data_IF_450742680797
#
_entry.id   IF_450742680797
#
_cell.length_a   1.000
_cell.length_b   1.000
_cell.length_c   1.000
_cell.angle_alpha   90.00
_cell.angle_beta   90.00
_cell.angle_gamma   90.00
#
_symmetry.space_group_name_H-M   'P 1'
#
loop_
_entity.id
_entity.type
_entity.pdbx_description
1 polymer ?
#
# COMPACT_ATOMS: atom_id res chain seq x y z
N UNK A 1 24.01 25.27 10.89
CA UNK A 1 23.11 24.25 9.81
C UNK A 1 22.22 23.65 10.37
N UNK A 2 21.07 24.09 10.15
CA UNK A 2 20.04 22.75 10.39
C UNK A 2 20.01 21.62 9.80
N UNK A 3 20.07 20.44 10.90
CA UNK A 3 20.52 19.09 10.44
C UNK A 3 19.79 18.99 9.68
N UNK A 4 20.21 18.36 8.09
CA UNK A 4 18.83 17.06 7.41
C UNK A 4 19.33 15.89 7.98
N UNK A 5 18.05 14.95 7.82
CA UNK A 5 17.73 13.90 7.87
C UNK A 5 17.45 13.25 6.44
N UNK A 6 18.18 12.28 5.82
CA UNK A 6 18.33 12.03 4.75
C UNK A 6 16.83 10.77 4.94
N UNK A 7 16.05 10.12 4.17
CA UNK A 7 15.35 9.64 4.53
C UNK A 7 15.21 8.99 2.66
N UNK A 8 15.42 7.42 2.80
CA UNK A 8 14.78 6.71 1.60
C UNK A 8 13.68 6.00 1.91
N UNK A 9 12.46 6.07 1.37
CA UNK A 9 11.08 5.31 1.70
C UNK A 9 11.16 4.21 -0.06
N UNK A 10 10.82 3.24 0.61
CA UNK A 10 10.99 1.90 -0.04
C UNK A 10 9.63 1.36 -0.58
N UNK A 11 8.66 1.31 -1.24
CA UNK A 11 7.25 0.86 -1.46
C UNK A 11 7.05 -0.03 -3.01
N UNK A 12 6.45 -0.80 -3.23
CA UNK A 12 5.49 -1.50 -4.21
C UNK A 12 4.84 -0.52 -5.22
N UNK A 13 4.24 0.57 -4.38
CA UNK A 13 3.22 1.67 -5.56
C UNK A 13 3.27 2.56 -4.91
N UNK A 14 3.23 3.97 -5.74
CA UNK A 14 2.73 5.17 -4.94
C UNK A 14 1.87 5.87 -5.98
N UNK A 15 0.79 7.03 -5.61
CA UNK A 15 0.19 7.17 -6.45
C UNK A 15 0.63 8.79 -6.34
N UNK A 16 1.26 9.50 -7.79
CA UNK A 16 0.39 9.35 -9.47
C UNK A 16 0.85 8.47 -10.03
N UNK A 17 2.24 7.22 -9.75
CA UNK A 17 2.69 6.92 -10.57
C UNK A 17 2.05 4.92 -10.99
N UNK A 18 1.55 4.72 -9.74
CA UNK A 18 1.02 3.29 -10.02
C UNK A 18 0.15 3.13 -8.26
N UNK A 19 -0.86 2.76 -8.47
CA UNK A 19 -2.05 2.61 -7.38
C UNK A 19 -2.84 1.00 -7.43
N UNK A 20 -2.59 0.03 -6.49
CA UNK A 20 -3.54 -0.91 -6.79
C UNK A 20 -3.94 -1.08 -5.43
N UNK A 21 -3.74 -0.66 -4.57
CA UNK A 21 -4.46 -0.77 -3.02
C UNK A 21 -3.84 0.98 -2.09
N UNK A 22 -4.51 0.32 -0.59
CA UNK A 22 -3.84 1.80 -0.43
C UNK A 22 -2.58 2.20 0.15
N UNK A 23 -1.86 1.17 0.10
CA UNK A 23 -0.44 1.46 0.10
C UNK A 23 0.28 2.48 -0.83
N UNK A 24 -0.46 2.58 -1.77
CA UNK A 24 0.34 3.32 -2.60
C UNK A 24 -0.20 5.65 -2.08
N UNK A 25 -1.46 5.45 -1.55
CA UNK A 25 -1.75 6.37 -0.92
C UNK A 25 -1.03 7.22 -0.20
N UNK A 26 -0.58 6.03 0.79
CA UNK A 26 0.75 6.86 1.74
C UNK A 26 2.11 6.66 1.27
N UNK A 27 2.01 5.86 0.20
CA UNK A 27 3.82 6.18 -0.68
C UNK A 27 3.66 7.28 -1.34
N UNK A 28 2.79 8.04 -1.59
CA UNK A 28 2.27 8.80 -2.47
C UNK A 28 2.22 10.21 -1.70
N UNK A 29 1.79 10.07 -0.55
CA UNK A 29 1.60 11.22 0.49
C UNK A 29 2.38 11.56 1.60
N UNK A 30 2.90 10.58 1.99
CA UNK A 30 3.57 10.77 3.60
C UNK A 30 4.70 11.37 3.20
N UNK A 31 5.59 10.52 2.50
CA UNK A 31 7.04 11.23 1.93
C UNK A 31 6.89 12.53 2.15
N UNK A 32 6.03 12.96 1.12
CA UNK A 32 6.04 14.47 1.21
C UNK A 32 5.31 15.34 2.14
N UNK A 33 4.22 14.83 3.04
CA UNK A 33 4.27 15.36 4.41
C UNK A 33 5.36 15.86 5.01
N UNK A 34 5.95 14.62 5.49
CA UNK A 34 7.27 14.48 6.08
C UNK A 34 8.49 15.36 5.65
N UNK A 35 8.69 15.60 4.11
CA UNK A 35 9.41 17.15 3.67
C UNK A 35 8.78 18.29 4.21
N UNK A 36 7.69 18.62 4.16
CA UNK A 36 6.73 19.69 4.87
C UNK A 36 6.52 19.75 6.46
N UNK A 37 7.20 19.12 7.03
CA UNK A 37 7.24 19.19 8.69
C UNK A 37 8.40 20.14 8.99
N UNK A 38 7.72 21.35 9.96
CA UNK A 38 8.62 22.24 10.16
C UNK A 38 9.21 21.21 11.58
N UNK A 39 10.51 21.71 12.26
CA UNK A 39 11.17 20.83 13.27
C UNK A 39 12.97 21.35 13.30
N UNK A 40 13.52 20.87 13.95
CA UNK A 40 14.96 21.13 14.71
C UNK A 40 15.59 20.63 13.10
N UNK A 41 15.14 19.62 12.51
CA UNK A 41 15.73 19.03 11.57
C UNK A 41 15.07 18.95 10.13
N UNK A 42 15.77 19.23 9.03
CA UNK A 42 15.25 19.12 7.42
C UNK A 42 15.10 17.57 7.52
N UNK A 43 13.75 17.34 6.71
CA UNK A 43 13.90 15.82 6.26
C UNK A 43 13.91 15.97 4.55
N UNK A 44 15.19 15.50 4.01
CA UNK A 44 15.23 15.06 2.60
C UNK A 44 14.50 13.39 2.46
N UNK A 45 13.44 13.42 2.07
CA UNK A 45 12.76 12.08 1.56
C UNK A 45 13.40 11.88 0.52
N UNK A 46 13.36 10.75 -0.15
CA UNK A 46 12.85 10.39 -1.33
C UNK A 46 12.74 8.87 -1.87
N UNK A 47 11.75 8.55 -2.77
CA UNK A 47 11.24 7.36 -3.23
C UNK A 47 11.49 6.67 -3.73
N UNK A 48 11.62 5.50 -3.63
CA UNK A 48 12.12 3.95 -4.22
C UNK A 48 11.01 3.31 -4.89
N UNK A 49 10.63 3.14 -6.33
CA UNK A 49 9.33 1.93 -6.75
C UNK A 49 10.38 1.28 -7.49
N UNK A 50 9.39 0.08 -8.14
CA UNK A 50 9.97 -1.08 -9.03
C UNK A 50 9.75 -0.07 -10.42
N UNK A 51 10.07 -0.25 -11.21
CA UNK A 51 9.32 0.14 -12.57
C UNK A 51 8.07 -0.65 -13.01
N UNK A 52 7.12 -0.79 -12.53
CA UNK A 52 6.01 -1.44 -13.15
C UNK A 52 5.66 -1.05 -14.52
N UNK A 53 5.27 -2.27 -15.34
CA UNK A 53 4.76 -1.64 -16.51
C UNK A 53 3.76 -0.48 -16.33
N UNK A 54 3.19 0.02 -15.88
CA UNK A 54 2.01 0.54 -15.01
C UNK A 54 2.59 2.00 -15.18
N UNK A 55 3.52 2.19 -14.90
CA UNK A 55 4.72 3.76 -14.96
C UNK A 55 4.54 4.01 -15.92
N UNK A 56 4.17 5.24 -16.53
CA UNK A 56 4.24 5.63 -17.74
C UNK A 56 4.99 6.66 -17.33
N UNK A 57 6.20 7.07 -17.58
CA UNK A 57 7.21 8.30 -16.82
C UNK A 57 7.30 9.04 -18.62
N UNK A 58 7.56 10.75 -18.37
CA UNK A 58 7.58 11.37 -19.50
C UNK A 58 9.05 11.10 -19.54
N UNK A 59 9.25 11.18 -20.78
CA UNK A 59 10.72 11.28 -20.91
C UNK A 59 11.65 12.60 -20.95
N UNK A 60 10.94 13.62 -20.83
CA UNK A 60 11.06 15.07 -20.38
C UNK A 60 11.66 15.11 -18.76
N UNK A 61 11.13 13.62 -17.70
CA UNK A 61 11.50 13.92 -16.47
C UNK A 61 12.49 12.97 -16.18
N UNK A 62 13.38 12.18 -16.87
CA UNK A 62 13.85 10.98 -16.92
C UNK A 62 15.15 11.58 -16.91
N UNK A 63 15.99 11.76 -15.94
CA UNK A 63 17.27 11.99 -15.47
C UNK A 63 18.07 10.94 -15.82
N UNK A 64 19.34 10.77 -16.82
CA UNK A 64 20.15 9.65 -16.83
C UNK A 64 20.64 8.96 -15.85
N UNK A 65 20.10 7.09 -16.25
CA UNK A 65 20.74 6.44 -14.97
C UNK A 65 21.38 6.01 -14.34
N UNK A 66 21.70 5.56 -13.20
CA UNK A 66 22.93 4.57 -12.79
C UNK A 66 22.37 3.30 -13.18
N UNK A 67 23.46 2.68 -14.13
CA UNK A 67 23.58 0.82 -13.96
C UNK A 67 24.24 0.50 -13.17
N UNK A 68 23.86 -0.79 -12.37
CA UNK A 68 25.07 -1.34 -11.39
C UNK A 68 24.13 -3.55 -11.58
N UNK A 69 24.75 -3.79 -11.12
CA UNK A 69 24.47 -5.38 -10.60
C UNK A 69 23.53 -5.93 -9.51
N UNK A 70 23.01 -6.46 -9.43
CA UNK A 70 22.88 -7.60 -7.95
C UNK A 70 23.03 -8.65 -8.13
N UNK A 71 23.85 -9.41 -7.49
CA UNK A 71 24.34 -10.99 -7.79
C UNK A 71 23.50 -11.82 -7.33
N UNK A 72 22.98 -12.65 -8.21
CA UNK A 72 22.01 -13.77 -8.08
C UNK A 72 22.81 -15.35 -8.67
N UNK A 73 23.03 -15.76 -7.85
CA UNK A 73 23.67 -17.53 -7.87
C UNK A 73 24.71 -17.47 -8.63
N UNK A 74 25.61 -16.16 -8.46
CA UNK A 74 27.07 -16.10 -9.03
C UNK A 74 27.15 -15.72 -10.62
N UNK A 75 25.49 -15.36 -11.00
CA UNK A 75 25.13 -14.38 -11.81
C UNK A 75 24.46 -13.00 -11.77
N UNK A 76 25.44 -11.93 -12.11
CA UNK A 76 25.32 -10.32 -12.38
C UNK A 76 23.83 -10.57 -13.05
N UNK A 77 22.87 -9.59 -12.25
CA UNK A 77 21.80 -9.33 -12.88
C UNK A 77 22.06 -7.77 -13.22
N UNK A 78 21.75 -7.25 -14.72
CA UNK A 78 21.48 -6.01 -14.40
C UNK A 78 20.48 -4.98 -14.07
N UNK A 79 21.28 -4.21 -13.04
CA UNK A 79 19.79 -3.12 -12.65
C UNK A 79 20.37 -1.82 -13.22
N UNK A 80 18.78 -0.70 -13.78
CA UNK A 80 18.77 0.47 -13.97
C UNK A 80 18.15 1.29 -13.17
N UNK A 81 18.89 2.68 -12.78
CA UNK A 81 17.67 3.64 -11.55
C UNK A 81 17.12 4.48 -12.51
N UNK A 82 16.16 4.86 -12.58
CA UNK A 82 15.61 5.88 -13.51
C UNK A 82 15.07 7.07 -12.61
N UNK A 83 15.63 8.22 -12.73
CA UNK A 83 15.16 9.29 -11.80
C UNK A 83 14.01 10.27 -12.34
N UNK A 84 12.81 10.48 -11.95
CA UNK A 84 11.98 11.39 -12.08
C UNK A 84 11.60 12.07 -10.81
N UNK A 85 10.47 12.58 -10.78
CA UNK A 85 10.16 13.60 -9.20
C UNK A 85 8.51 13.12 -8.88
N UNK A 86 7.90 14.00 -7.90
CA UNK A 86 6.75 14.52 -7.74
C UNK A 86 6.75 15.34 -6.42
N UNK A 87 6.15 16.55 -7.13
CA UNK A 87 6.16 17.70 -6.17
C UNK A 87 7.77 17.96 -5.60
N UNK A 88 8.78 18.30 -6.58
CA UNK A 88 9.95 18.44 -5.96
C UNK A 88 10.84 17.56 -5.31
N UNK A 89 9.98 16.38 -4.83
CA UNK A 89 10.68 14.99 -4.37
C UNK A 89 11.40 14.05 -5.35
N UNK A 90 12.52 13.97 -4.94
CA UNK A 90 13.19 12.75 -6.29
C UNK A 90 12.34 11.41 -6.03
N UNK A 91 12.33 10.74 -7.17
CA UNK A 91 11.44 9.26 -7.16
C UNK A 91 12.65 8.56 -8.07
N UNK A 92 12.97 7.23 -7.54
CA UNK A 92 13.51 6.45 -7.88
C UNK A 92 12.93 5.27 -8.74
N UNK A 93 13.19 5.30 -9.75
CA UNK A 93 12.40 3.65 -10.55
C UNK A 93 13.42 2.84 -11.04
N UNK A 94 13.35 1.94 -10.37
CA UNK A 94 14.42 0.36 -10.68
C UNK A 94 14.05 -0.62 -11.34
N UNK A 95 15.04 -0.42 -12.58
CA UNK A 95 14.35 -1.52 -13.80
C UNK A 95 15.47 -2.67 -13.92
N UNK A 96 14.84 -3.81 -14.10
CA UNK A 96 15.46 -5.22 -13.99
C UNK A 96 14.78 -6.14 -14.35
N UNK A 97 15.79 -7.38 -15.46
CA UNK A 97 15.55 -8.36 -15.71
C UNK A 97 14.16 -9.03 -14.90
N UNK A 98 14.12 -9.28 -13.16
CA UNK A 98 13.10 -9.22 -12.44
C UNK A 98 11.98 -8.74 -12.22
N UNK A 99 12.13 -7.52 -13.02
CA UNK A 99 10.49 -6.75 -12.71
C UNK A 99 10.20 -6.81 -14.55
N UNK A 100 9.75 -7.57 -14.43
CA UNK A 100 9.47 -7.65 -15.87
C UNK A 100 8.29 -6.37 -16.49
N UNK A 101 7.96 -6.14 -17.82
CA UNK A 101 7.54 -4.93 -18.45
C UNK A 101 5.80 -5.69 -18.87
N UNK A 102 6.15 -7.34 -18.50
CA UNK A 102 4.72 -7.40 -19.10
C UNK A 102 4.19 -7.89 -17.81
N UNK A 103 4.63 -8.12 -16.48
CA UNK A 103 3.68 -8.35 -15.47
C UNK A 103 2.87 -7.15 -14.50
N UNK A 104 2.38 -7.27 -14.13
CA UNK A 104 1.24 -6.92 -13.23
C UNK A 104 2.06 -6.09 -11.83
N UNK A 105 1.73 -5.54 -11.35
CA UNK A 105 1.89 -4.26 -9.80
C UNK A 105 2.02 -6.15 -8.83
N UNK A 106 0.92 -6.79 -8.61
CA UNK A 106 0.87 -8.03 -7.94
C UNK A 106 0.68 -9.06 -8.80
N UNK A 107 1.37 -10.04 -9.14
CA UNK A 107 0.95 -11.28 -9.99
C UNK A 107 0.14 -12.20 -9.37
N UNK A 108 -0.69 -12.94 -10.03
CA UNK A 108 -1.56 -14.16 -9.91
C UNK A 108 -0.38 -15.58 -8.95
N UNK A 109 0.63 -15.12 -10.06
CA UNK A 109 1.44 -16.02 -9.32
C UNK A 109 2.80 -15.75 -8.14
N UNK A 110 2.77 -15.46 -7.20
CA UNK A 110 3.56 -15.70 -5.88
C UNK A 110 4.82 -15.70 -6.23
N UNK A 111 5.21 -16.75 -7.20
CA UNK A 111 6.53 -16.76 -7.31
C UNK A 111 7.37 -16.14 -8.26
N UNK A 112 6.66 -14.83 -9.45
CA UNK A 112 6.90 -13.77 -9.58
C UNK A 112 7.29 -12.74 -9.15
N UNK A 113 6.05 -12.51 -7.81
CA UNK A 113 6.20 -11.12 -7.09
C UNK A 113 7.63 -11.56 -5.94
N UNK A 114 7.60 -12.59 -5.59
CA UNK A 114 8.95 -13.15 -4.54
C UNK A 114 9.76 -12.49 -5.73
N UNK A 115 10.21 -12.86 -6.76
CA UNK A 115 11.59 -12.69 -7.32
C UNK A 115 11.77 -10.91 -7.15
N UNK A 116 10.61 -10.58 -8.00
CA UNK A 116 10.50 -9.40 -8.29
C UNK A 116 10.92 -8.48 -7.32
N UNK A 117 10.30 -8.59 -6.14
CA UNK A 117 10.43 -7.59 -4.70
C UNK A 117 11.60 -8.12 -4.20
N UNK A 118 12.31 -9.44 -4.27
CA UNK A 118 14.12 -9.53 -3.84
C UNK A 118 14.61 -8.92 -4.60
N UNK A 119 14.63 -8.48 -6.07
CA UNK A 119 15.15 -8.26 -6.71
C UNK A 119 15.82 -6.79 -6.62
N UNK A 120 14.18 -6.24 -6.62
CA UNK A 120 14.11 -4.60 -5.91
C UNK A 120 14.57 -4.37 -5.16
N UNK A 121 14.24 -5.02 -3.63
CA UNK A 121 14.15 -4.89 -2.27
C UNK A 121 16.15 -4.11 -2.41
N UNK A 122 16.85 -5.73 -3.09
CA UNK A 122 18.56 -5.65 -3.40
C UNK A 122 19.11 -4.28 -4.04
N UNK A 123 18.51 -4.47 -5.30
CA UNK A 123 18.72 -2.98 -5.89
C UNK A 123 18.69 -1.25 -5.37
N UNK A 124 17.18 -1.55 -4.14
CA UNK A 124 17.18 -0.41 -3.80
C UNK A 124 18.40 0.11 -2.77
N UNK A 125 18.46 -1.00 -2.07
CA UNK A 125 19.75 -1.09 -1.29
C UNK A 125 21.00 -0.47 -2.04
N UNK A 126 21.40 -1.32 -2.63
CA UNK A 126 22.37 -0.81 -3.49
C UNK A 126 22.67 0.13 -4.20
N UNK A 127 21.72 0.65 -4.75
CA UNK A 127 20.93 2.04 -5.11
C UNK A 127 22.27 2.76 -4.34
N UNK A 128 21.59 2.97 -3.48
CA UNK A 128 22.11 4.39 -2.71
C UNK A 128 23.61 4.05 -2.58
N UNK A 129 24.63 2.92 -2.89
CA UNK A 129 26.19 3.75 -3.09
C UNK A 129 26.11 3.84 -4.21
N UNK A 130 25.43 3.55 -5.23
CA UNK A 130 25.96 3.83 -7.00
C UNK A 130 25.66 5.56 -6.86
N UNK A 131 24.72 5.76 -6.00
CA UNK A 131 24.44 7.62 -6.14
C UNK A 131 25.25 7.96 -5.84
N UNK A 132 25.85 7.13 -4.42
CA UNK A 132 27.09 8.21 -3.73
C UNK A 132 26.09 9.18 -2.73
N UNK A 133 24.66 8.52 -2.41
CA UNK A 133 23.67 9.18 -1.97
C UNK A 133 23.75 8.12 -0.50
N UNK A 134 23.54 8.41 0.72
CA UNK A 134 23.66 7.44 1.90
C UNK A 134 22.18 7.92 2.71
N UNK A 135 21.30 7.36 2.91
CA UNK A 135 20.09 7.86 3.97
C UNK A 135 20.75 7.68 4.95
N UNK A 136 19.94 8.46 5.89
CA UNK A 136 20.15 8.18 7.70
C UNK A 136 19.43 7.47 7.81
N UNK A 137 18.42 6.94 6.95
CA UNK A 137 17.10 6.17 7.21
C UNK A 137 16.48 5.12 6.10
N UNK A 138 16.58 4.09 6.48
CA UNK A 138 16.20 3.08 5.11
C UNK A 138 14.37 2.76 6.00
N UNK A 139 13.38 3.37 5.38
CA UNK A 139 11.97 3.34 5.44
C UNK A 139 11.61 1.94 4.51
N UNK A 140 11.19 1.02 4.46
CA UNK A 140 10.66 -0.40 4.40
C UNK A 140 8.81 0.16 4.93
N UNK A 141 8.15 -0.66 3.66
CA UNK A 141 6.62 -0.78 3.28
C UNK A 141 6.19 -2.36 3.17
N UNK A 142 5.96 -2.27 4.22
CA UNK A 142 5.11 -4.29 3.69
C UNK A 142 6.77 -5.44 2.98
N UNK A 143 5.98 -6.37 2.96
CA UNK A 143 6.81 -7.66 2.78
C UNK A 143 7.71 -7.48 1.18
N UNK A 144 7.04 -6.82 0.56
CA UNK A 144 7.56 -5.78 -0.64
C UNK A 144 9.12 -5.57 -0.61
N UNK A 145 9.33 -5.00 0.43
CA UNK A 145 10.70 -4.44 0.43
C UNK A 145 11.55 -4.16 1.55
N UNK A 146 10.77 -5.23 2.61
CA UNK A 146 11.20 -5.90 3.89
C UNK A 146 12.59 -6.78 3.70
N UNK A 147 13.32 -7.09 2.39
CA UNK A 147 14.41 -7.73 2.14
C UNK A 147 15.83 -6.90 2.11
N UNK A 148 15.08 -5.45 1.95
CA UNK A 148 15.77 -4.25 2.10
C UNK A 148 16.05 -4.00 3.57
N UNK A 149 15.46 -4.38 4.54
CA UNK A 149 16.16 -3.95 5.68
C UNK A 149 17.25 -5.56 5.93
N UNK A 150 17.18 -6.64 5.74
CA UNK A 150 17.13 -7.72 6.29
C UNK A 150 19.06 -7.60 5.72
N UNK A 151 19.06 -7.28 4.07
CA UNK A 151 20.30 -6.93 3.41
C UNK A 151 21.38 -6.08 4.33
N UNK A 152 20.33 -5.26 4.43
CA UNK A 152 21.41 -4.00 5.49
C UNK A 152 21.98 -4.79 6.72
N UNK A 153 20.87 -5.17 7.51
CA UNK A 153 21.46 -5.76 8.29
C UNK A 153 22.81 -6.84 8.38
N UNK A 154 22.60 -7.41 7.50
CA UNK A 154 24.02 -8.10 6.81
C UNK A 154 25.00 -7.51 6.45
N UNK A 155 24.91 -5.86 6.15
CA UNK A 155 25.79 -5.37 5.52
C UNK A 155 26.34 -4.40 6.77
N UNK A 156 25.66 -4.67 7.53
CA UNK A 156 26.74 -3.02 8.84
C UNK A 156 28.17 -3.69 9.27
N UNK A 157 28.34 -4.57 9.10
CA UNK A 157 30.57 -4.39 8.81
C UNK A 157 31.07 -3.34 7.77
N UNK A 158 29.92 -2.84 6.96
CA UNK A 158 30.32 -2.24 5.56
C UNK A 158 30.56 -0.72 5.95
N UNK A 159 31.35 0.60 6.23
CA UNK A 159 31.23 1.44 7.01
C UNK A 159 30.33 2.38 6.30
N UNK A 160 29.98 2.10 4.82
CA UNK A 160 28.74 2.30 4.04
C UNK A 160 27.19 2.54 4.58
N UNK A 161 26.95 1.03 5.05
CA UNK A 161 25.58 0.53 5.04
C UNK A 161 25.85 0.64 7.02
N UNK A 162 26.89 0.47 7.26
CA UNK A 162 26.94 0.40 9.22
C UNK A 162 25.78 1.75 10.10
N UNK A 163 26.22 2.69 9.12
CA UNK A 163 25.31 3.93 10.49
C UNK A 163 23.73 4.13 9.80
N UNK A 164 23.19 3.58 8.74
CA UNK A 164 21.47 3.30 8.28
C UNK A 164 20.92 2.57 9.45
N UNK A 165 20.04 3.39 9.73
CA UNK A 165 19.12 2.80 10.50
C UNK A 165 17.43 2.63 9.87
N UNK A 166 16.92 1.21 10.46
CA UNK A 166 15.66 0.91 9.33
C UNK A 166 14.60 1.18 9.80
N UNK A 167 13.74 1.62 9.73
CA UNK A 167 12.29 1.63 9.69
C UNK A 167 11.24 0.64 8.59
N UNK A 168 10.45 -0.49 9.48
CA UNK A 168 9.69 -1.11 8.53
C UNK A 168 7.55 -0.89 9.22
N UNK A 169 7.36 -0.14 8.31
CA UNK A 169 6.06 -0.18 8.16
C UNK A 169 4.78 -1.65 7.53
N UNK A 170 4.47 -1.82 8.43
CA UNK A 170 3.35 -2.82 8.29
C UNK A 170 2.25 -2.57 8.02
N UNK A 171 1.39 -2.58 6.71
CA UNK A 171 0.24 -2.31 6.51
C UNK A 171 -0.85 -3.50 6.58
N UNK A 172 -0.43 -4.82 6.46
CA UNK A 172 -0.86 -5.73 6.33
C UNK A 172 -0.47 -6.82 6.95
N UNK A 173 -0.52 -7.50 7.99
CA UNK A 173 0.71 -8.77 8.52
C UNK A 173 -0.21 -9.93 8.46
N UNK A 174 -1.41 -10.29 7.47
CA UNK A 174 -1.81 -12.06 6.69
C UNK A 174 -0.25 -11.71 5.86
N UNK A 175 -0.13 -10.61 4.58
CA UNK A 175 0.44 -10.45 3.37
C UNK A 175 1.95 -10.35 3.91
N UNK A 176 2.53 -11.55 3.94
CA UNK A 176 4.07 -11.78 4.52
C UNK A 176 5.11 -12.39 2.82
N UNK A 177 4.37 -12.17 1.76
CA UNK A 177 5.55 -12.64 0.79
C UNK A 177 5.99 -14.49 0.85
N UNK A 178 5.07 -15.09 1.77
CA UNK A 178 5.16 -16.28 1.76
C UNK A 178 6.33 -17.05 1.34
N UNK A 179 6.71 -18.26 1.09
CA UNK A 179 8.01 -19.34 1.41
C UNK A 179 9.16 -18.28 0.26
N UNK A 180 10.54 -17.72 0.73
CA UNK A 180 11.27 -17.17 -0.08
C UNK A 180 12.41 -17.81 -0.39
N UNK A 181 12.22 -19.33 0.57
CA UNK A 181 13.96 -20.21 0.41
C UNK A 181 14.15 -20.09 -0.69
N UNK A 182 13.83 -20.03 -1.99
CA UNK A 182 14.62 -20.60 -3.09
C UNK A 182 15.44 -19.03 -3.47
N UNK A 183 14.32 -17.97 -2.85
CA UNK A 183 15.03 -16.33 -3.43
C UNK A 183 15.89 -16.06 -2.38
N UNK A 184 16.01 -16.32 -1.53
CA UNK A 184 17.24 -16.01 -0.13
C UNK A 184 18.72 -16.72 -0.84
N UNK A 185 18.37 -18.25 -0.84
CA UNK A 185 19.79 -19.24 -1.69
C UNK A 185 20.01 -18.25 -2.83
N UNK A 186 19.13 -17.96 -3.87
CA UNK A 186 19.43 -17.62 -5.06
C UNK A 186 20.20 -15.80 -4.99
N UNK A 187 19.86 -15.48 -4.18
CA UNK A 187 20.54 -14.52 -3.73
C UNK A 187 21.90 -14.09 -2.93
N UNK A 188 22.24 -14.77 -2.43
CA UNK A 188 23.38 -15.49 -1.21
C UNK A 188 22.57 -14.85 0.25
N UNK A 189 21.25 -14.68 0.88
CA UNK A 189 20.94 -14.37 1.90
C UNK A 189 20.45 -15.95 2.76
N UNK A 190 20.67 -15.83 3.67
CA UNK A 190 20.54 -17.04 4.56
C UNK A 190 19.21 -16.76 5.23
N UNK A 191 18.60 -18.02 5.89
CA UNK A 191 17.41 -17.84 6.28
C UNK A 191 18.00 -17.44 8.14
N UNK A 192 17.29 -16.80 8.64
CA UNK A 192 17.18 -16.31 9.99
C UNK A 192 17.68 -17.50 11.35
N UNK A 193 18.31 -17.74 11.89
CA UNK A 193 18.33 -18.84 12.72
C UNK A 193 18.09 -18.28 14.59
N UNK A 194 16.98 -17.77 14.64
CA UNK A 194 16.57 -17.10 15.92
C UNK A 194 15.29 -17.22 16.00
N UNK A 195 15.21 -18.15 17.52
CA UNK A 195 14.03 -18.74 18.39
C UNK A 195 13.12 -17.78 18.01
N UNK A 196 13.22 -16.59 18.69
CA UNK A 196 12.12 -15.42 18.63
C UNK A 196 11.05 -15.41 17.77
N UNK A 197 11.76 -15.85 16.39
CA UNK A 197 10.89 -16.10 15.17
C UNK A 197 10.50 -17.60 14.89
N UNK A 198 9.51 -18.09 14.78
CA UNK A 198 8.35 -19.23 14.60
C UNK A 198 9.48 -19.92 13.36
N UNK A 199 9.78 -21.03 13.26
CA UNK A 199 10.36 -21.77 12.01
C UNK A 199 10.38 -21.21 10.60
N UNK A 200 8.59 -21.33 10.50
CA UNK A 200 8.52 -21.07 9.23
C UNK A 200 8.44 -19.67 8.76
N UNK A 201 8.89 -19.01 9.56
CA UNK A 201 9.00 -17.25 9.34
C UNK A 201 10.32 -17.03 9.17
N UNK A 202 11.39 -17.98 9.19
CA UNK A 202 12.83 -17.81 9.18
C UNK A 202 13.03 -17.68 7.55
N UNK A 203 12.01 -17.73 6.52
CA UNK A 203 12.50 -17.98 4.61
C UNK A 203 11.34 -16.70 4.48
N UNK A 204 10.54 -16.29 5.14
CA UNK A 204 9.97 -15.38 4.82
C UNK A 204 10.17 -13.69 4.55
N UNK A 205 9.90 -13.06 3.55
CA UNK A 205 10.57 -11.55 3.24
C UNK A 205 9.85 -10.79 4.60
N UNK A 206 8.39 -10.92 4.84
CA UNK A 206 7.98 -9.38 5.87
C UNK A 206 8.79 -9.84 6.95
N UNK A 207 8.43 -11.27 7.58
CA UNK A 207 9.03 -11.57 9.16
C UNK A 207 10.66 -10.91 8.88
N UNK A 208 11.43 -11.41 7.99
CA UNK A 208 12.83 -11.58 8.17
C UNK A 208 12.93 -9.61 8.19
N UNK A 209 11.98 -9.20 7.48
CA UNK A 209 12.61 -7.06 7.51
C UNK A 209 11.92 -6.97 8.94
N UNK A 210 11.10 -8.04 9.23
CA UNK A 210 10.39 -7.40 10.56
C UNK A 210 11.61 -7.84 12.10
N UNK A 211 12.09 -8.90 12.08
CA UNK A 211 13.22 -9.33 12.75
C UNK A 211 14.61 -8.21 12.51
N UNK A 212 14.82 -7.70 11.36
CA UNK A 212 15.99 -6.78 10.87
C UNK A 212 15.61 -5.63 11.02
N UNK A 213 14.61 -4.81 11.24
CA UNK A 213 14.19 -3.28 11.40
C UNK A 213 14.59 -2.77 13.05
N UNK A 214 15.11 -1.62 12.70
CA UNK A 214 15.48 -1.00 14.36
C UNK A 214 14.16 0.05 14.79
N UNK A 215 13.31 -0.24 14.04
CA UNK A 215 11.90 0.11 14.39
C UNK A 215 10.91 -0.26 13.53
N UNK A 216 9.54 -0.30 14.00
CA UNK A 216 8.71 -1.17 13.41
C UNK A 216 7.50 0.00 13.95
N UNK A 217 6.37 -0.01 12.66
CA UNK A 217 5.29 0.80 12.66
C UNK A 217 4.24 0.15 12.10
N UNK A 218 2.93 -0.04 13.23
CA UNK A 218 1.71 -0.22 12.63
C UNK A 218 0.93 0.65 11.86
N UNK A 219 0.20 0.52 10.84
CA UNK A 219 -0.56 1.91 9.65
C UNK A 219 -1.58 2.25 11.33
N UNK A 220 -2.06 1.84 12.26
CA UNK A 220 -2.33 2.35 13.66
C UNK A 220 -2.08 2.27 15.03
N UNK A 221 -2.66 3.09 16.00
CA UNK A 221 -2.51 2.26 17.57
C UNK A 221 -3.25 1.00 17.81
N UNK A 222 -4.50 1.26 17.41
CA UNK A 222 -5.11 -0.40 17.71
C UNK A 222 -4.94 -1.12 17.00
N UNK A 223 -4.33 -1.31 15.75
CA UNK A 223 -4.19 -2.53 15.04
C UNK A 223 -2.36 -2.83 15.44
N UNK A 224 -1.87 -1.60 15.99
CA UNK A 224 -0.68 -2.01 17.03
C UNK A 224 -0.86 -2.90 17.82
N UNK A 225 -1.72 -3.23 18.46
CA UNK A 225 -2.27 -3.67 19.49
C UNK A 225 -2.88 -4.94 19.15
N UNK A 226 -3.68 -5.07 17.85
CA UNK A 226 -4.69 -6.46 17.34
C UNK A 226 -3.25 -7.28 17.10
N UNK A 227 -2.52 -7.27 16.24
CA UNK A 227 -0.97 -8.05 15.97
C UNK A 227 -0.36 -8.32 17.03
N UNK A 228 -0.97 -7.94 18.58
CA UNK A 228 0.07 -8.55 19.66
C UNK A 228 -0.78 -9.63 20.44
N UNK A 229 -2.72 -10.14 19.48
CA UNK A 229 -3.05 -11.34 20.06
C UNK A 229 -3.04 -12.40 19.13
N UNK A 230 -3.13 -13.51 19.89
CA UNK A 230 -3.24 -15.17 18.95
C UNK A 230 -4.19 -14.57 17.56
N UNK A 231 -5.13 -14.10 17.71
CA UNK A 231 -6.04 -14.17 16.89
C UNK A 231 -6.21 -13.07 15.50
N UNK A 232 -5.32 -12.05 15.22
CA UNK A 232 -4.78 -10.92 14.67
C UNK A 232 -2.68 -11.25 14.52
N UNK A 233 -2.32 -11.24 15.42
CA UNK A 233 -0.62 -11.79 15.10
C UNK A 233 -0.49 -12.71 14.47
N UNK A 234 -1.03 -13.44 13.68
CA UNK A 234 -0.50 -14.44 12.21
C UNK A 234 0.31 -15.66 12.65
N UNK A 235 0.64 -15.72 14.18
CA UNK A 235 1.66 -16.74 14.53
C UNK A 235 3.28 -15.49 15.27
N UNK A 236 2.88 -14.52 15.01
CA UNK A 236 4.14 -13.40 15.12
C UNK A 236 3.63 -12.86 16.88
N UNK A 237 2.91 -12.59 17.45
CA UNK A 237 2.41 -11.93 18.77
C UNK A 237 3.43 -11.88 19.34
N UNK A 238 3.87 -12.78 19.39
CA UNK A 238 5.04 -12.85 20.62
C UNK A 238 6.25 -12.36 20.31
N UNK A 239 6.86 -12.58 19.05
CA UNK A 239 7.83 -11.96 18.51
C UNK A 239 7.71 -10.13 18.25
N UNK A 240 6.52 -10.21 18.08
CA UNK A 240 6.18 -8.09 18.18
C UNK A 240 6.04 -8.12 19.39
N UNK A 241 5.43 -8.81 20.38
CA UNK A 241 5.45 -8.16 21.99
C UNK A 241 7.00 -8.26 22.26
N UNK A 242 7.57 -9.06 21.84
CA UNK A 242 9.37 -8.65 22.11
C UNK A 242 9.90 -7.94 21.82
N UNK A 243 9.39 -6.78 20.85
CA UNK A 243 10.00 -5.88 20.23
C UNK A 243 9.84 -3.95 21.12
N UNK A 244 9.05 -4.53 22.08
CA UNK A 244 8.20 -3.22 23.06
C UNK A 244 8.46 -1.85 22.41
N UNK A 245 9.31 -0.89 23.02
CA UNK A 245 9.43 0.23 22.68
C UNK A 245 9.64 0.39 21.21
N UNK A 246 9.99 -0.55 20.48
CA UNK A 246 10.73 0.07 19.06
C UNK A 246 9.52 -0.79 18.01
N UNK A 247 8.25 -0.63 18.65
CA UNK A 247 6.82 -1.19 18.25
C UNK A 247 6.05 -0.26 18.44
N UNK A 248 5.46 0.43 17.57
CA UNK A 248 3.72 1.64 17.26
C UNK A 248 3.02 1.46 16.41
N UNK A 249 1.78 2.38 16.74
CA UNK A 249 1.16 2.42 15.84
C UNK A 249 0.70 3.93 15.43
N UNK A 250 0.62 4.22 14.13
CA UNK A 250 0.75 5.82 13.75
C UNK A 250 -0.34 5.81 12.35
N UNK A 251 -1.23 6.13 13.16
CA UNK A 251 -2.61 6.28 12.48
C UNK A 251 -1.91 7.02 10.64
N UNK A 252 -2.55 6.46 9.83
CA UNK A 252 -2.45 7.08 8.57
C UNK A 252 -3.33 7.73 8.94
N UNK A 253 -2.30 8.51 7.87
CA UNK A 253 -3.37 10.02 7.08
C UNK A 253 -4.68 9.53 5.91
N UNK A 254 -4.88 11.05 5.04
CA UNK A 254 -5.76 11.14 4.20
C UNK A 254 -4.98 12.18 3.38
N UNK A 255 -4.75 12.25 2.31
CA UNK A 255 -4.43 13.65 1.52
C UNK A 255 -5.62 14.11 1.60
N UNK A 256 -6.16 15.51 2.51
CA UNK A 256 -7.16 16.25 2.01
C UNK A 256 -7.08 17.01 0.76
N UNK A 257 -6.17 17.42 0.07
CA UNK A 257 -6.27 18.20 -1.18
C UNK A 257 -6.71 17.39 -1.88
N UNK A 258 -6.25 16.39 -2.09
CA UNK A 258 -6.45 15.15 -2.87
C UNK A 258 -8.64 14.52 -3.28
N UNK A 259 -8.56 14.76 -1.95
CA UNK A 259 -9.85 14.22 -0.94
C UNK A 259 -10.71 15.41 -0.41
N UNK A 260 -10.65 16.50 -1.50
CA UNK A 260 -11.33 17.61 -0.60
C UNK A 260 -12.91 18.05 -1.16
N UNK A 261 -13.70 16.93 -0.68
CA UNK A 261 -15.24 17.44 -1.37
C UNK A 261 -15.75 18.97 -1.48
N UNK A 262 -14.90 19.88 -0.99
CA UNK A 262 -15.31 21.64 -1.20
C UNK A 262 -15.12 21.92 -2.72
N UNK A 263 -13.87 21.00 -3.68
CA UNK A 263 -13.30 21.30 -4.98
C UNK A 263 -13.06 20.15 -5.64
N UNK A 264 -13.57 18.84 -5.54
CA UNK A 264 -13.62 17.32 -5.76
C UNK A 264 -14.48 17.58 -7.09
N UNK A 265 -13.56 17.38 -8.26
CA UNK A 265 -14.76 17.71 -9.78
C UNK A 265 -15.51 16.33 -10.16
N UNK A 266 -15.40 15.33 -9.29
CA UNK A 266 -16.11 14.19 -9.30
C UNK A 266 -17.54 14.35 -8.53
N UNK A 267 -18.06 14.96 -7.70
CA UNK A 267 -19.09 15.61 -7.36
C UNK A 267 -19.92 16.69 -8.34
N UNK A 268 -20.77 16.28 -7.87
CA UNK A 268 -22.17 17.00 -8.81
C UNK A 268 -22.59 18.38 -8.24
N UNK A 269 -22.23 18.36 -6.95
CA UNK A 269 -22.15 19.69 -5.93
C UNK A 269 -21.35 19.68 -5.07
N UNK A 270 -20.45 20.51 -5.22
CA UNK A 270 -19.39 20.52 -3.97
C UNK A 270 -20.30 21.13 -2.66
N UNK A 271 -18.97 20.91 -1.78
CA UNK A 271 -19.39 20.92 -0.09
C UNK A 271 -18.60 20.98 0.52
N UNK A 272 -19.02 21.57 1.87
CA UNK A 272 -18.30 21.35 3.30
C UNK A 272 -18.81 21.05 4.35
N UNK A 273 -18.07 20.99 5.42
CA UNK A 273 -18.61 21.01 6.71
C UNK A 273 -19.54 22.43 7.38
N UNK A 274 -19.95 23.18 6.22
CA UNK A 274 -20.79 24.63 6.00
C UNK A 274 -22.18 24.63 5.25
N UNK A 275 -22.13 23.25 4.49
CA UNK A 275 -22.59 23.83 3.24
C UNK A 275 -22.92 22.50 3.14
N UNK A 276 -23.34 21.23 4.00
CA UNK A 276 -24.16 19.86 3.96
C UNK A 276 -25.36 20.01 3.29
N UNK A 277 -26.20 20.74 3.33
CA UNK A 277 -27.38 21.14 2.56
C UNK A 277 -27.08 20.72 0.84
N UNK A 278 -26.12 20.81 0.49
CA UNK A 278 -25.40 20.61 -0.91
C UNK A 278 -25.71 19.21 -1.30
N UNK A 279 -25.56 18.02 -0.27
CA UNK A 279 -25.04 17.15 -0.54
C UNK A 279 -26.24 15.93 -1.14
N UNK A 280 -27.60 16.74 -0.39
CA UNK A 280 -28.19 15.83 -1.47
C UNK A 280 -28.61 15.41 -3.24
N UNK A 281 -28.04 16.82 -3.75
CA UNK A 281 -27.72 17.25 -4.64
C UNK A 281 -26.53 15.62 -5.74
N UNK A 282 -25.89 15.15 -4.43
CA UNK A 282 -24.61 13.93 -4.92
C UNK A 282 -25.62 13.03 -5.06
N UNK A 283 -26.31 12.22 -3.80
CA UNK A 283 -27.24 11.26 -3.95
C UNK A 283 -28.18 11.60 -5.12
N UNK A 284 -29.03 12.21 -5.22
CA UNK A 284 -29.75 12.33 -6.34
C UNK A 284 -28.91 11.98 -7.85
N UNK A 285 -27.68 12.88 -7.88
CA UNK A 285 -26.76 12.34 -8.83
C UNK A 285 -26.53 10.73 -9.43
N UNK A 286 -25.93 10.63 -7.85
CA UNK A 286 -25.32 8.87 -7.80
C UNK A 286 -26.97 7.85 -8.12
N UNK A 287 -27.75 8.15 -7.72
CA UNK A 287 -29.06 7.62 -7.92
C UNK A 287 -29.33 7.53 -9.90
N UNK A 288 -29.64 8.67 -10.10
CA UNK A 288 -29.65 8.79 -11.37
C UNK A 288 -28.54 7.56 -12.28
N UNK A 289 -26.75 8.25 -11.70
CA UNK A 289 -26.01 7.22 -12.37
C UNK A 289 -26.05 5.91 -12.85
N UNK A 290 -26.64 5.61 -11.41
CA UNK A 290 -26.79 3.63 -11.31
C UNK A 290 -27.89 3.57 -11.43
N UNK A 291 -29.04 4.02 -12.32
CA UNK A 291 -30.67 3.90 -12.38
C UNK A 291 -31.06 2.92 -11.15
N UNK A 292 -30.72 3.43 -10.36
CA UNK A 292 -31.69 3.34 -8.90
C UNK A 292 -32.83 3.92 -8.63
N UNK A 293 -34.01 4.39 -7.84
CA UNK A 293 -35.11 4.80 -7.96
C UNK A 293 -34.28 6.11 -6.94
N UNK A 294 -34.69 6.77 -7.52
CA UNK A 294 -34.51 8.62 -7.30
C UNK A 294 -35.44 8.64 -6.51
N UNK A 295 -34.97 9.16 -5.09
CA UNK A 295 -35.96 9.29 -4.00
C UNK A 295 -35.03 9.50 -2.60
N UNK A 296 -34.88 10.66 -2.14
CA UNK A 296 -33.90 11.45 -1.28
C UNK A 296 -34.40 10.74 0.02
N UNK A 297 -35.59 10.54 -0.09
CA UNK A 297 -35.72 10.01 1.84
C UNK A 297 -35.29 8.80 1.75
N UNK A 298 -35.29 7.43 1.07
CA UNK A 298 -34.87 6.51 0.95
C UNK A 298 -33.15 6.67 1.16
N UNK A 299 -32.90 6.21 2.06
CA UNK A 299 -30.90 5.33 2.72
C UNK A 299 -30.39 5.34 1.96
N UNK A 300 -29.14 5.65 1.32
CA UNK A 300 -28.26 5.25 0.77
C UNK A 300 -26.99 4.07 1.61
N UNK A 301 -27.22 2.84 1.46
CA UNK A 301 -25.91 2.94 2.32
C UNK A 301 -25.20 2.36 0.83
N UNK A 302 -23.30 2.37 1.23
CA UNK A 302 -22.43 2.28 -0.10
C UNK A 302 -21.49 1.49 0.56
N UNK A 303 -20.93 0.51 -0.23
CA UNK A 303 -19.44 -0.25 0.12
C UNK A 303 -18.27 0.04 -1.06
N UNK A 304 -16.97 0.68 -0.88
CA UNK A 304 -16.29 0.98 -2.16
C UNK A 304 -14.82 0.16 -1.43
N UNK A 305 -14.59 -0.86 -2.12
CA UNK A 305 -13.22 -1.13 -1.72
C UNK A 305 -12.90 -2.79 -2.26
N UNK A 306 -11.71 -3.45 -1.66
CA UNK A 306 -11.81 -5.27 -3.06
C UNK A 306 -12.90 -5.83 -2.09
N UNK A 307 -13.17 -6.81 -3.29
CA UNK A 307 -14.21 -7.39 -2.80
C UNK A 307 -13.89 -8.82 -1.82
N UNK A 308 -13.67 -8.58 -0.74
CA UNK A 308 -12.95 -9.96 -0.03
C UNK A 308 -13.57 -10.03 1.11
N UNK A 309 -13.63 -11.78 1.53
CA UNK A 309 -13.90 -11.87 3.18
C UNK A 309 -13.41 -11.51 4.04
N UNK A 310 -12.41 -10.08 4.08
CA UNK A 310 -11.92 -10.01 4.95
C UNK A 310 -12.60 -8.24 5.14
N UNK A 311 -13.31 -7.70 4.13
CA UNK A 311 -13.73 -6.70 4.10
C UNK A 311 -15.53 -7.00 4.71
N UNK A 312 -15.94 -8.36 4.65
CA UNK A 312 -17.24 -8.87 5.24
C UNK A 312 -17.85 -8.54 4.36
N UNK A 313 -17.85 -8.92 3.03
CA UNK A 313 -18.88 -8.58 2.19
C UNK A 313 -19.78 -9.83 2.07
N UNK A 314 -19.31 -10.91 2.86
CA UNK A 314 -20.26 -12.06 2.64
C UNK A 314 -21.18 -11.66 3.79
N UNK A 315 -20.82 -11.13 4.72
CA UNK A 315 -21.96 -10.49 6.22
C UNK A 315 -22.55 -9.43 4.87
N UNK A 316 -22.00 -8.88 4.54
CA UNK A 316 -23.07 -7.44 3.96
C UNK A 316 -23.86 -8.35 2.94
N UNK A 317 -23.76 -9.49 2.20
CA UNK A 317 -24.54 -9.83 1.21
C UNK A 317 -25.71 -10.35 2.19
N UNK A 318 -25.51 -11.23 3.01
CA UNK A 318 -26.79 -12.33 3.71
C UNK A 318 -27.28 -10.87 4.80
N UNK A 319 -26.54 -10.04 5.35
CA UNK A 319 -27.38 -9.00 6.07
C UNK A 319 -28.36 -7.50 5.55
N UNK A 320 -27.80 -7.47 4.04
CA UNK A 320 -29.21 -7.09 2.98
C UNK A 320 -29.94 -7.83 2.62
N UNK A 321 -30.51 -8.97 2.69
CA UNK A 321 -31.45 -9.91 2.29
C UNK A 321 -32.03 -10.27 3.92
N UNK A 322 -31.66 -9.91 4.89
CA UNK A 322 -32.16 -9.87 6.35
C UNK A 322 -33.43 -8.45 6.69
N UNK A 323 -32.86 -7.51 5.79
CA UNK A 323 -33.55 -5.94 6.13
C UNK A 323 -34.37 -5.64 5.05
N UNK A 324 -34.40 -6.91 3.99
CA UNK A 324 -35.14 -6.14 2.69
C UNK A 324 -36.61 -5.59 3.44
N UNK A 325 -37.37 -5.77 4.27
CA UNK A 325 -38.42 -4.85 4.52
C UNK A 325 -37.97 -3.45 4.73
N UNK A 326 -37.40 -3.03 4.92
CA UNK A 326 -36.85 -1.49 5.36
C UNK A 326 -36.60 -1.17 4.29
N UNK A 327 -36.98 0.35 4.10
CA UNK A 327 -36.93 0.82 2.66
C UNK A 327 -35.23 1.43 2.85
N UNK A 328 -34.54 0.81 1.88
CA UNK A 328 -32.70 0.97 1.93
C UNK A 328 -32.33 0.81 0.13
N UNK A 329 -31.65 1.51 -0.14
CA UNK A 329 -30.55 1.25 -1.20
C UNK A 329 -29.36 0.74 -1.01
N UNK A 330 -28.55 0.03 -2.17
CA UNK A 330 -26.93 0.02 -1.76
C UNK A 330 -26.30 0.01 -3.04
N UNK A 331 -24.91 0.55 -3.13
CA UNK A 331 -24.21 0.61 -4.05
C UNK A 331 -22.75 -0.70 -3.34
N UNK A 332 -22.29 -1.22 -4.21
CA UNK A 332 -21.27 -1.72 -4.10
C UNK A 332 -20.41 -2.09 -4.91
N UNK A 333 -19.41 -1.17 -4.58
CA UNK A 333 -18.02 -0.84 -5.83
C UNK A 333 -17.06 -1.61 -5.66
N UNK A 334 -16.25 -2.38 -6.25
CA UNK A 334 -15.25 -3.08 -6.53
C UNK A 334 -14.89 -4.34 -6.99
N UNK A 335 -13.88 -4.80 -6.85
CA UNK A 335 -13.23 -6.38 -7.84
C UNK A 335 -12.47 -7.03 -6.41
N UNK A 336 -12.71 -8.00 -6.52
CA UNK A 336 -11.48 -9.11 -5.76
C UNK A 336 -12.28 -10.52 -5.76
N UNK A 337 -13.02 -11.03 -4.71
CA UNK A 337 -12.99 -12.99 -4.61
C UNK A 337 -14.28 -12.87 -5.81
N UNK A 338 -14.35 -13.79 -6.25
CA UNK A 338 -15.16 -14.05 -8.15
C UNK A 338 -16.02 -14.59 -7.42
N UNK A 339 -16.57 -15.54 -6.17
CA UNK A 339 -17.70 -15.99 -5.54
C UNK A 339 -18.52 -14.89 -4.96
N UNK A 340 -17.58 -13.85 -4.00
CA UNK A 340 -18.30 -12.61 -3.51
C UNK A 340 -18.86 -11.11 -5.01
N UNK A 341 -17.79 -11.43 -5.95
CA UNK A 341 -18.71 -10.55 -7.03
C UNK A 341 -19.86 -11.44 -7.72
N UNK A 342 -20.04 -12.18 -7.63
CA UNK A 342 -21.74 -13.04 -8.46
C UNK A 342 -22.29 -13.55 -7.45
N UNK A 343 -22.05 -13.10 -6.00
CA UNK A 343 -23.03 -12.62 -4.52
C UNK A 343 -23.44 -11.30 -4.73
N UNK A 344 -22.76 -10.67 -5.05
CA UNK A 344 -23.49 -9.29 -5.17
C UNK A 344 -23.98 -9.02 -6.50
N UNK A 345 -23.97 -9.30 -7.92
CA UNK A 345 -24.87 -9.29 -9.21
C UNK A 345 -26.19 -9.87 -9.00
N UNK A 346 -25.78 -11.37 -7.71
CA UNK A 346 -27.23 -11.54 -7.74
C UNK A 346 -28.06 -10.95 -6.96
N UNK A 347 -27.55 -10.18 -5.62
CA UNK A 347 -28.40 -9.14 -5.19
C UNK A 347 -28.75 -7.95 -5.57
N UNK A 348 -27.97 -7.25 -6.68
CA UNK A 348 -28.59 -6.93 -7.90
C UNK A 348 -29.92 -7.44 -8.66
N UNK A 349 -29.55 -8.20 -9.23
CA UNK A 349 -30.71 -9.15 -9.98
C UNK A 349 -31.80 -9.44 -9.33
N UNK A 350 -31.90 -9.40 -7.62
CA UNK A 350 -32.78 -10.00 -6.96
C UNK A 350 -33.44 -8.49 -6.28
N UNK A 351 -32.93 -7.31 -6.21
CA UNK A 351 -33.61 -6.40 -6.18
C UNK A 351 -33.31 -5.15 -7.06
N UNK A 352 -33.89 -5.08 -8.13
CA UNK A 352 -33.48 -4.35 -9.61
C UNK A 352 -34.10 -2.77 -8.98
N UNK A 353 -33.13 -1.60 -9.33
CA UNK A 353 -33.60 -0.34 -9.01
C UNK A 353 -33.19 0.03 -7.19
N UNK A 354 -33.31 -0.68 -6.84
CA UNK A 354 -32.39 -0.90 -5.06
C UNK A 354 -31.13 -1.44 -4.59
N UNK A 355 -30.25 -1.89 -5.54
CA UNK A 355 -29.00 -2.39 -5.14
C UNK A 355 -28.31 -2.52 -7.11
N UNK A 356 -27.04 -1.98 -6.58
CA UNK A 356 -26.07 -1.94 -7.53
C UNK A 356 -24.85 -2.18 -7.10
N UNK A 357 -24.44 -3.47 -8.21
CA UNK A 357 -22.78 -4.20 -8.15
C UNK A 357 -22.15 -3.62 -9.08
N UNK A 358 -21.26 -2.55 -9.16
CA UNK A 358 -20.28 -1.84 -9.64
C UNK A 358 -18.99 -3.11 -10.02
N UNK A 359 -18.79 -3.92 -10.08
CA UNK A 359 -17.93 -4.50 -10.13
C UNK A 359 -16.61 -4.15 -11.24
N UNK A 360 -15.94 -3.13 -10.85
CA UNK A 360 -15.14 -2.14 -11.48
C UNK A 360 -14.01 -1.60 -10.82
N UNK A 361 -12.92 -0.83 -10.95
CA UNK A 361 -12.10 0.44 -10.25
C UNK A 361 -12.89 1.32 -10.75
N UNK A 362 -13.00 1.84 -10.19
CA UNK A 362 -13.62 3.70 -11.12
C UNK A 362 -13.65 4.48 -9.95
N UNK A 363 -12.40 5.19 -9.97
CA UNK A 363 -11.99 6.52 -9.11
C UNK A 363 -13.08 7.66 -9.14
N UNK A 364 -13.29 8.13 -10.14
CA UNK A 364 -14.82 9.60 -10.07
C UNK A 364 -16.01 9.11 -9.78
N UNK A 365 -16.10 7.36 -10.09
CA UNK A 365 -17.61 7.27 -9.48
C UNK A 365 -17.53 6.67 -7.60
N UNK A 366 -16.42 6.22 -7.35
CA UNK A 366 -16.07 6.18 -5.98
C UNK A 366 -15.90 7.29 -4.94
N UNK A 367 -15.63 8.66 -5.61
CA UNK A 367 -15.38 9.90 -5.08
C UNK A 367 -17.19 10.58 -4.79
N UNK A 368 -17.92 10.19 -5.96
CA UNK A 368 -19.02 10.40 -5.94
C UNK A 368 -20.30 9.45 -5.04
N UNK A 369 -19.69 7.81 -4.66
CA UNK A 369 -20.62 7.41 -4.10
C UNK A 369 -20.00 8.22 -2.28
N UNK A 370 -18.49 8.33 -2.04
CA UNK A 370 -18.56 8.65 -0.89
C UNK A 370 -19.03 10.49 -0.98
N UNK A 371 -19.48 11.12 -1.95
CA UNK A 371 -20.61 12.54 -1.51
C UNK A 371 -21.58 12.03 -1.53
N UNK A 372 -21.92 11.09 -1.97
CA UNK A 372 -23.87 10.91 -1.68
C UNK A 372 -24.37 9.74 -0.83
N UNK A 373 -23.07 8.74 -0.44
CA UNK A 373 -24.41 8.09 0.03
C UNK A 373 -24.63 8.74 1.49
N UNK A 374 -25.64 7.96 2.44
CA UNK A 374 -25.97 7.92 3.48
C UNK A 374 -25.31 7.83 4.66
N UNK A 375 -25.05 6.49 4.13
CA UNK A 375 -24.37 5.11 5.11
C UNK A 375 -23.23 4.83 4.81
N UNK A 376 -21.89 4.73 5.28
CA UNK A 376 -20.88 3.81 4.57
C UNK A 376 -20.27 2.48 5.49
N UNK A 377 -20.42 1.57 4.53
CA UNK A 377 -19.93 0.23 4.95
C UNK A 377 -18.71 -0.27 4.84
N UNK A 378 -17.67 0.14 5.79
CA UNK A 378 -16.41 -0.47 6.17
C UNK A 378 -16.17 -2.04 6.50
#
# INVERSE_FOLDING_TARGET
MTKTINILFLASEAEPFVKVGGLADVAGSLPLALRALPGEARLDVRLALPLHRAIQLDPANLISGVGFSVSRGGIDLPARVLEGELDDMPVYFIAGGPISEAASVYSSDPTFDREKYTFFSLAALEMTRHLGWRPDILHANDWHTALALYALRARRSDPFFAPIRSVLTLHNLPYMGGNGSQQLAAYGLKPVEDETLPQWAHTQPLPLGLWAADALVAVSPTYAQEVLTPEFGCGLQNFLRGRGDSFSGILNGLDTVSWDPAADPALAANFDARSLASRPVNKAALQERLDLQNDPAIPLLAMVGRIDPQKGVDILLDAARQIVDLPWQMVILGKGDASLEDGARRLEADFPGRVRAVIDYNAPLGRLIYGGADMFLM
#
